data_IF_370046207722
#
_entry.id   IF_370046207722
#
_cell.length_a   1.000
_cell.length_b   1.000
_cell.length_c   1.000
_cell.angle_alpha   90.00
_cell.angle_beta   90.00
_cell.angle_gamma   90.00
#
_symmetry.space_group_name_H-M   'P 1'
#
loop_
_entity.id
_entity.type
_entity.pdbx_description
1 polymer ?
#
# COMPACT_ATOMS: atom_id res chain seq x y z
N UNK A 1 15.65 67.68 65.69
CA UNK A 1 14.99 66.49 65.98
C UNK A 1 15.55 66.04 66.75
N UNK A 2 15.02 64.95 67.75
CA UNK A 2 15.62 64.17 68.80
C UNK A 2 16.88 62.60 68.57
N UNK A 3 17.04 62.24 69.09
CA UNK A 3 18.22 61.23 68.29
C UNK A 3 17.31 59.81 68.10
N UNK A 4 16.35 59.90 68.71
CA UNK A 4 15.14 58.38 69.10
C UNK A 4 14.37 58.93 67.55
N UNK A 5 14.18 60.07 67.02
CA UNK A 5 13.40 60.09 65.72
C UNK A 5 14.13 59.63 64.85
N UNK A 6 15.24 60.50 64.91
CA UNK A 6 16.47 59.83 63.57
C UNK A 6 16.37 58.19 64.01
N UNK A 7 16.86 57.34 64.52
CA UNK A 7 16.62 56.05 64.81
C UNK A 7 15.42 55.61 64.11
N UNK A 8 14.35 56.10 64.79
CA UNK A 8 12.95 55.51 63.60
C UNK A 8 13.16 55.58 62.64
N UNK A 9 13.58 56.76 61.90
CA UNK A 9 13.56 57.04 60.21
C UNK A 9 14.52 56.32 59.74
N UNK A 10 15.97 55.83 60.17
CA UNK A 10 16.76 55.24 60.01
C UNK A 10 16.11 53.95 59.54
N UNK A 11 15.79 53.28 60.81
CA UNK A 11 14.90 51.49 61.12
C UNK A 11 13.22 51.61 59.40
N UNK A 12 12.78 52.91 59.41
CA UNK A 12 12.08 53.04 58.56
C UNK A 12 12.40 52.49 57.15
N UNK A 13 13.43 53.11 56.76
CA UNK A 13 14.18 53.32 55.69
C UNK A 13 14.90 51.76 55.29
N UNK A 14 15.00 51.26 56.58
CA UNK A 14 15.82 49.92 56.04
C UNK A 14 14.66 48.69 55.23
N UNK A 15 13.49 49.23 56.10
CA UNK A 15 12.36 48.17 56.03
C UNK A 15 11.95 48.69 54.37
N UNK A 16 12.19 49.58 54.18
CA UNK A 16 12.00 50.20 53.14
C UNK A 16 12.41 49.68 51.46
N UNK A 17 14.11 49.69 51.95
CA UNK A 17 14.98 48.94 51.15
C UNK A 17 14.29 47.60 51.11
N UNK A 18 14.28 46.81 52.33
CA UNK A 18 13.93 45.35 52.10
C UNK A 18 12.81 44.82 51.63
N UNK A 19 11.99 45.72 51.17
CA UNK A 19 10.35 45.74 50.74
C UNK A 19 10.55 45.89 49.65
N UNK A 20 11.55 46.57 49.16
CA UNK A 20 11.43 47.31 47.77
C UNK A 20 12.50 46.35 46.99
N UNK A 21 13.33 45.54 47.44
CA UNK A 21 14.53 44.04 47.32
C UNK A 21 13.70 42.69 47.21
N UNK A 22 12.75 42.57 48.20
CA UNK A 22 11.74 41.26 48.13
C UNK A 22 10.57 41.48 47.39
N UNK A 23 10.15 43.03 46.87
CA UNK A 23 9.04 43.27 45.62
C UNK A 23 9.75 42.46 44.57
N UNK A 24 11.02 43.33 44.24
CA UNK A 24 11.49 43.04 42.55
C UNK A 24 11.82 41.35 42.88
N UNK A 25 12.37 40.30 43.84
CA UNK A 25 12.09 39.36 43.79
C UNK A 25 10.54 38.42 43.71
N UNK A 26 9.80 39.05 44.26
CA UNK A 26 8.76 38.87 43.63
C UNK A 26 8.11 38.66 42.71
N UNK A 27 8.46 39.96 42.08
CA UNK A 27 7.72 40.17 40.26
C UNK A 27 9.06 39.37 39.90
N UNK A 28 9.98 38.36 39.57
CA UNK A 28 10.90 37.91 38.94
C UNK A 28 10.35 36.50 39.39
N UNK A 29 9.47 35.93 40.54
CA UNK A 29 8.80 34.60 40.59
C UNK A 29 7.74 34.66 39.87
N UNK A 30 6.61 35.55 40.13
CA UNK A 30 5.91 36.36 39.39
C UNK A 30 5.73 35.89 37.73
N UNK A 31 6.34 36.47 37.09
CA UNK A 31 7.14 36.21 35.87
C UNK A 31 7.44 34.76 35.28
N UNK A 32 8.16 34.12 36.29
CA UNK A 32 8.55 32.67 36.06
C UNK A 32 7.71 31.76 36.10
N UNK A 33 6.50 32.15 37.18
CA UNK A 33 5.44 31.32 36.95
C UNK A 33 4.92 31.70 36.03
N UNK A 34 4.35 32.57 35.47
CA UNK A 34 3.26 33.01 34.23
C UNK A 34 3.95 32.35 32.83
N UNK A 35 5.55 32.60 32.50
CA UNK A 35 6.01 31.86 31.70
C UNK A 35 5.63 30.40 31.96
N UNK A 36 5.94 29.34 32.83
CA UNK A 36 5.57 28.14 33.05
C UNK A 36 4.30 27.35 32.50
N UNK A 37 3.43 28.52 33.18
CA UNK A 37 1.66 28.17 32.90
C UNK A 37 1.87 28.69 31.18
N UNK A 38 2.19 29.42 30.64
CA UNK A 38 1.98 29.53 29.62
C UNK A 38 2.74 28.20 28.44
N UNK A 39 3.94 28.04 29.23
CA UNK A 39 4.47 26.90 28.66
C UNK A 39 3.58 25.36 29.15
N UNK A 40 3.32 25.08 29.28
CA UNK A 40 2.47 24.47 30.15
C UNK A 40 0.96 24.06 29.06
N UNK A 41 0.49 25.11 29.15
CA UNK A 41 -0.65 25.32 28.54
C UNK A 41 -0.53 25.24 26.91
N UNK A 42 0.55 25.92 26.28
CA UNK A 42 1.18 24.89 24.75
C UNK A 42 1.49 23.48 25.27
N UNK A 43 2.07 23.23 25.57
CA UNK A 43 2.27 21.42 25.88
C UNK A 43 0.93 20.75 25.59
N UNK A 44 -0.17 21.40 26.30
CA UNK A 44 -1.33 20.64 26.32
C UNK A 44 -1.53 20.61 24.78
N UNK A 45 -1.48 21.63 24.47
CA UNK A 45 -2.42 22.05 22.79
C UNK A 45 -1.84 20.75 22.10
N UNK A 46 -0.59 20.61 22.00
CA UNK A 46 0.31 19.79 21.43
C UNK A 46 0.10 18.26 21.68
N UNK A 47 0.16 18.14 23.03
CA UNK A 47 -0.44 16.32 23.38
C UNK A 47 -1.98 16.32 22.82
N UNK A 48 -2.56 17.22 22.90
CA UNK A 48 -4.30 17.47 21.90
C UNK A 48 -4.18 16.84 20.51
N UNK A 49 -3.28 17.61 20.05
CA UNK A 49 -2.76 17.38 18.42
C UNK A 49 -2.28 15.88 18.01
N UNK A 50 -1.15 15.62 18.75
CA UNK A 50 -0.74 14.09 18.91
C UNK A 50 -1.75 12.97 19.02
N UNK A 51 -2.48 13.24 20.26
CA UNK A 51 -3.77 12.23 20.45
C UNK A 51 -4.70 12.10 19.22
N UNK A 52 -4.99 13.27 18.69
CA UNK A 52 -5.81 13.31 17.10
C UNK A 52 -5.13 12.61 16.33
N UNK A 53 -4.00 12.79 15.61
CA UNK A 53 -3.16 12.08 15.03
C UNK A 53 -2.77 10.81 14.93
N UNK A 54 -2.59 10.87 16.49
CA UNK A 54 -3.12 8.78 16.29
C UNK A 54 -4.60 8.61 15.90
N UNK A 55 -5.46 8.87 16.46
CA UNK A 55 -7.04 8.70 16.19
C UNK A 55 -7.16 8.43 14.75
N UNK A 56 -6.63 9.20 13.82
CA UNK A 56 -6.63 9.73 12.34
C UNK A 56 -5.80 8.03 11.99
N UNK A 57 -4.41 8.02 12.60
CA UNK A 57 -3.62 6.71 12.24
C UNK A 57 -4.31 5.73 12.39
N UNK A 58 -4.86 5.08 13.25
CA UNK A 58 -6.11 4.23 13.39
C UNK A 58 -7.24 4.12 12.85
N UNK A 59 -8.01 4.67 12.49
CA UNK A 59 -8.46 5.08 11.70
C UNK A 59 -8.52 5.18 10.31
N UNK A 60 -7.58 5.24 9.90
CA UNK A 60 -7.03 4.84 8.50
C UNK A 60 -6.27 3.37 8.13
N UNK A 61 -6.21 2.78 9.45
CA UNK A 61 -5.12 1.76 9.51
C UNK A 61 -6.72 0.53 9.29
N UNK A 62 -7.63 1.05 9.77
CA UNK A 62 -8.96 0.44 10.04
C UNK A 62 -9.50 0.38 8.48
N UNK A 63 -9.57 1.74 7.66
CA UNK A 63 -10.06 1.86 6.46
C UNK A 63 -9.44 0.64 5.85
N UNK A 64 -7.86 0.33 5.43
CA UNK A 64 -7.08 -0.23 4.64
C UNK A 64 -7.40 -1.92 5.39
N UNK A 65 -7.89 -1.97 6.54
CA UNK A 65 -8.36 -3.24 6.82
C UNK A 65 -9.58 -3.47 5.72
N UNK A 66 -10.49 -2.74 5.99
CA UNK A 66 -12.08 -2.86 5.21
C UNK A 66 -11.55 -3.18 2.83
N UNK A 67 -10.59 -2.69 2.82
CA UNK A 67 -9.96 -2.67 1.78
C UNK A 67 -9.57 -4.33 1.39
N UNK A 68 -8.36 -4.44 2.41
CA UNK A 68 -8.25 -5.47 2.30
C UNK A 68 -9.25 -6.55 2.17
N UNK A 69 -10.37 -6.50 2.84
CA UNK A 69 -11.09 -7.17 3.24
C UNK A 69 -11.82 -7.12 1.72
N UNK A 70 -12.64 -6.13 1.16
CA UNK A 70 -13.35 -6.15 -0.17
C UNK A 70 -12.18 -6.91 -1.00
N UNK A 71 -10.70 -6.83 -1.35
CA UNK A 71 -10.29 -7.81 -2.08
C UNK A 71 -10.19 -9.15 -1.74
N UNK A 72 -10.68 -9.52 -0.82
CA UNK A 72 -10.70 -10.97 -0.27
C UNK A 72 -12.10 -11.62 -0.98
N UNK A 73 -12.85 -10.47 -1.11
CA UNK A 73 -14.26 -10.77 -1.58
C UNK A 73 -14.25 -10.71 -3.20
N UNK A 74 -13.78 -9.71 -3.74
CA UNK A 74 -13.83 -9.81 -5.32
C UNK A 74 -12.58 -11.34 -6.03
N UNK A 75 -11.85 -11.24 -5.64
CA UNK A 75 -10.81 -12.46 -5.19
C UNK A 75 -11.62 -13.70 -5.50
N UNK A 76 -12.26 -14.26 -4.84
CA UNK A 76 -13.56 -15.40 -4.27
C UNK A 76 -14.60 -15.44 -5.45
N UNK A 77 -15.06 -14.06 -5.37
CA UNK A 77 -16.50 -13.73 -6.81
C UNK A 77 -15.69 -14.04 -8.40
N UNK A 78 -14.27 -14.07 -8.43
CA UNK A 78 -13.50 -14.01 -9.57
C UNK A 78 -13.42 -15.55 -9.23
N UNK A 79 -12.63 -16.15 -8.71
CA UNK A 79 -12.65 -17.37 -8.59
C UNK A 79 -13.79 -18.34 -9.05
N UNK A 80 -15.11 -18.33 -8.26
CA UNK A 80 -16.63 -18.64 -8.87
C UNK A 80 -16.72 -18.65 -10.07
N UNK A 81 -16.62 -17.33 -11.02
CA UNK A 81 -16.67 -17.26 -12.23
C UNK A 81 -15.69 -17.84 -13.25
N UNK A 82 -14.56 -17.98 -12.73
CA UNK A 82 -13.78 -19.04 -13.48
C UNK A 82 -14.10 -20.49 -13.43
N UNK A 83 -13.98 -20.58 -12.32
CA UNK A 83 -15.03 -22.10 -11.97
C UNK A 83 -16.43 -22.45 -12.62
N UNK A 84 -17.20 -21.60 -13.11
CA UNK A 84 -18.18 -21.86 -13.56
C UNK A 84 -18.10 -21.75 -15.21
N UNK A 85 -16.51 -20.93 -15.43
CA UNK A 85 -16.70 -20.89 -16.81
C UNK A 85 -16.11 -21.90 -17.43
N UNK A 86 -15.10 -22.71 -16.98
CA UNK A 86 -14.36 -23.91 -16.76
C UNK A 86 -15.25 -25.35 -16.98
N UNK A 87 -16.35 -25.02 -16.16
CA UNK A 87 -16.96 -26.22 -15.93
C UNK A 87 -18.42 -25.90 -17.12
N UNK A 88 -19.03 -24.55 -17.58
CA UNK A 88 -19.59 -24.63 -18.88
C UNK A 88 -18.98 -24.99 -20.29
N UNK A 89 -17.49 -24.68 -20.31
CA UNK A 89 -16.51 -25.01 -21.38
C UNK A 89 -16.64 -26.58 -21.31
N UNK A 90 -16.49 -27.36 -20.29
CA UNK A 90 -15.97 -29.32 -20.02
C UNK A 90 -17.51 -29.49 -20.77
N UNK A 91 -18.58 -28.50 -20.53
CA UNK A 91 -20.46 -29.13 -20.85
C UNK A 91 -19.80 -29.24 -22.26
N UNK A 92 -20.05 -27.82 -22.65
CA UNK A 92 -19.47 -27.73 -24.52
C UNK A 92 -19.13 -28.73 -25.25
N UNK A 93 -17.69 -28.91 -24.45
CA UNK A 93 -16.56 -29.64 -25.32
C UNK A 93 -17.57 -30.99 -25.31
N UNK A 94 -17.85 -31.65 -24.13
CA UNK A 94 -18.60 -33.09 -23.75
C UNK A 94 -20.03 -33.21 -24.36
N UNK A 95 -20.09 -32.31 -25.06
CA UNK A 95 -21.51 -32.13 -25.94
C UNK A 95 -20.94 -32.07 -27.37
N UNK A 96 -20.00 -31.54 -27.81
CA UNK A 96 -19.76 -31.54 -29.35
C UNK A 96 -18.91 -32.98 -29.66
N UNK A 97 -18.46 -34.17 -27.81
CA UNK A 97 -17.74 -34.83 -28.60
C UNK A 97 -18.93 -36.22 -28.79
N UNK A 98 -20.29 -36.16 -28.21
CA UNK A 98 -21.19 -36.68 -28.00
C UNK A 98 -21.93 -36.96 -29.85
N UNK A 99 -22.05 -35.34 -30.08
CA UNK A 99 -22.54 -34.99 -31.76
C UNK A 99 -21.26 -35.95 -32.80
N UNK A 100 -20.06 -35.70 -32.29
CA UNK A 100 -18.77 -36.40 -33.36
C UNK A 100 -19.64 -37.51 -33.32
N UNK A 101 -19.11 -38.19 -31.92
CA UNK A 101 -19.63 -39.86 -31.61
C UNK A 101 -20.54 -40.71 -32.69
N UNK A 102 -21.87 -39.65 -32.80
CA UNK A 102 -23.14 -39.74 -33.73
C UNK A 102 -22.33 -39.39 -35.37
N UNK A 103 -22.04 -38.64 -35.67
CA UNK A 103 -21.80 -38.04 -36.76
C UNK A 103 -20.71 -38.59 -37.74
N UNK A 104 -19.47 -39.60 -36.99
CA UNK A 104 -18.49 -40.42 -37.51
C UNK A 104 -19.27 -41.42 -37.88
N UNK A 105 -20.04 -42.84 -37.80
CA UNK A 105 -20.51 -43.60 -38.42
C UNK A 105 -21.57 -43.28 -39.47
N UNK A 106 -22.68 -42.37 -39.15
CA UNK A 106 -23.23 -41.62 -40.44
C UNK A 106 -22.58 -40.81 -41.74
N UNK A 107 -21.59 -40.37 -41.61
CA UNK A 107 -20.87 -39.89 -42.63
C UNK A 107 -19.64 -41.25 -42.97
N UNK A 108 -19.16 -42.26 -42.62
CA UNK A 108 -18.77 -43.58 -43.13
C UNK A 108 -19.92 -44.29 -43.94
N UNK A 109 -20.92 -44.27 -43.24
CA UNK A 109 -22.06 -44.88 -44.24
C UNK A 109 -22.57 -43.96 -45.45
N UNK A 110 -22.98 -42.83 -45.64
CA UNK A 110 -22.58 -41.61 -46.70
C UNK A 110 -21.83 -42.08 -47.35
N UNK A 111 -20.57 -41.93 -47.24
CA UNK A 111 -19.18 -42.26 -47.85
C UNK A 111 -19.37 -43.85 -48.78
N UNK A 112 -19.31 -44.60 -47.65
CA UNK A 112 -19.80 -46.24 -48.39
C UNK A 112 -20.68 -46.12 -50.21
N UNK A 113 -21.78 -45.66 -49.42
CA UNK A 113 -23.19 -45.72 -50.24
C UNK A 113 -22.63 -44.97 -51.73
N UNK A 114 -21.90 -43.32 -51.42
CA UNK A 114 -22.01 -42.16 -52.39
C UNK A 114 -20.83 -43.22 -53.41
N UNK A 115 -19.38 -43.81 -53.01
CA UNK A 115 -18.90 -44.85 -53.44
C UNK A 115 -19.05 -46.46 -54.45
N UNK A 116 -19.81 -46.87 -53.35
CA UNK A 116 -20.06 -48.08 -53.91
C UNK A 116 -21.22 -48.23 -54.33
N UNK A 117 -22.22 -47.30 -54.52
CA UNK A 117 -23.42 -47.08 -55.58
C UNK A 117 -23.74 -46.29 -56.65
N UNK A 118 -22.47 -45.42 -56.29
CA UNK A 118 -22.64 -44.19 -57.20
C UNK A 118 -21.49 -43.47 -58.04
N UNK A 119 -20.20 -44.49 -57.68
CA UNK A 119 -19.06 -44.14 -58.18
C UNK A 119 -18.76 -42.86 -57.68
N UNK A 120 -19.35 -42.04 -57.12
CA UNK A 120 -18.98 -40.73 -56.29
C UNK A 120 -17.68 -40.76 -55.16
N UNK A 121 -17.17 -39.23 -55.51
CA UNK A 121 -16.02 -39.34 -54.43
C UNK A 121 -16.49 -38.93 -53.21
N UNK A 122 -16.12 -39.31 -51.74
CA UNK A 122 -16.12 -39.13 -50.52
C UNK A 122 -16.63 -37.82 -50.34
N UNK A 123 -17.23 -37.67 -49.14
CA UNK A 123 -17.40 -36.42 -49.05
C UNK A 123 -16.04 -35.74 -48.32
N UNK A 124 -16.36 -34.21 -48.11
CA UNK A 124 -15.09 -33.56 -47.01
C UNK A 124 -15.20 -33.98 -45.91
N UNK A 125 -13.87 -34.45 -44.99
CA UNK A 125 -13.74 -33.93 -43.69
C UNK A 125 -14.81 -32.42 -42.82
N UNK A 126 -15.19 -32.81 -41.96
CA UNK A 126 -15.26 -31.48 -41.07
C UNK A 126 -14.07 -30.55 -41.39
N UNK A 127 -13.44 -30.99 -41.03
CA UNK A 127 -11.86 -30.06 -40.90
C UNK A 127 -11.52 -29.56 -42.22
N UNK A 128 -11.69 -30.18 -43.64
CA UNK A 128 -11.82 -29.71 -44.65
C UNK A 128 -12.78 -28.73 -45.60
N UNK A 129 -13.72 -28.63 -45.11
CA UNK A 129 -14.83 -28.24 -45.46
C UNK A 129 -15.06 -26.70 -44.73
N UNK A 130 -14.64 -25.70 -45.45
CA UNK A 130 -14.58 -24.69 -44.49
C UNK A 130 -13.52 -23.72 -43.77
N UNK A 131 -12.57 -23.76 -44.19
CA UNK A 131 -11.14 -23.24 -43.01
C UNK A 131 -11.26 -23.34 -41.32
N UNK A 132 -11.36 -24.94 -41.01
CA UNK A 132 -12.52 -24.86 -39.75
C UNK A 132 -11.60 -24.95 -38.65
N UNK A 133 -12.54 -24.04 -37.48
CA UNK A 133 -12.35 -24.06 -36.34
C UNK A 133 -12.15 -25.35 -35.81
N UNK A 134 -12.69 -26.59 -36.15
CA UNK A 134 -12.39 -27.59 -35.62
C UNK A 134 -10.77 -28.15 -35.81
N UNK A 135 -9.96 -27.98 -35.42
CA UNK A 135 -8.93 -28.38 -35.03
C UNK A 135 -8.45 -29.56 -35.46
N UNK A 136 -7.92 -30.20 -36.07
CA UNK A 136 -7.65 -32.07 -36.46
C UNK A 136 -7.41 -33.17 -35.01
N UNK A 137 -6.93 -32.37 -34.34
CA UNK A 137 -6.52 -32.73 -32.86
C UNK A 137 -7.45 -32.70 -31.98
N UNK A 138 -8.64 -31.71 -32.10
CA UNK A 138 -9.95 -31.58 -30.62
C UNK A 138 -10.66 -32.72 -30.91
N UNK A 139 -10.79 -33.48 -31.66
CA UNK A 139 -11.27 -34.81 -31.47
C UNK A 139 -10.62 -36.12 -31.51
N UNK A 140 -9.36 -36.03 -32.22
CA UNK A 140 -7.95 -37.09 -31.56
C UNK A 140 -7.57 -37.03 -30.51
N UNK A 141 -7.05 -35.76 -30.06
CA UNK A 141 -6.72 -35.83 -28.63
C UNK A 141 -7.27 -36.29 -28.10
N UNK A 142 -8.44 -36.60 -27.32
CA UNK A 142 -8.97 -37.37 -26.28
C UNK A 142 -8.95 -38.81 -26.29
N UNK A 143 -8.45 -39.62 -27.20
CA UNK A 143 -8.18 -40.86 -27.26
C UNK A 143 -7.23 -41.17 -26.36
N UNK A 144 -5.91 -39.73 -26.23
CA UNK A 144 -4.83 -39.89 -25.65
C UNK A 144 -4.63 -39.17 -24.26
N UNK A 145 -5.32 -37.74 -23.93
CA UNK A 145 -5.70 -37.29 -22.97
C UNK A 145 -5.52 -37.83 -22.18
N UNK A 146 -6.47 -39.31 -21.64
CA UNK A 146 -7.41 -39.85 -20.25
C UNK A 146 -5.73 -39.60 -19.48
N UNK A 147 -4.15 -40.03 -19.92
CA UNK A 147 -3.49 -40.70 -19.21
C UNK A 147 -2.60 -39.12 -18.54
N UNK A 148 -3.13 -38.29 -18.83
CA UNK A 148 -1.79 -37.13 -17.96
C UNK A 148 -2.82 -36.03 -17.45
N UNK A 149 -4.09 -35.68 -17.34
CA UNK A 149 -4.40 -34.85 -16.27
C UNK A 149 -4.19 -34.49 -15.26
N UNK A 150 -3.36 -35.45 -14.58
CA UNK A 150 -3.38 -35.37 -13.35
C UNK A 150 -2.54 -34.40 -12.65
N UNK A 151 -1.68 -33.39 -13.22
CA UNK A 151 -1.20 -32.08 -12.58
C UNK A 151 -1.06 -30.69 -13.27
N UNK A 152 -2.21 -30.17 -12.72
CA UNK A 152 -2.05 -28.83 -12.31
C UNK A 152 -2.42 -28.45 -11.55
N UNK A 153 -1.47 -28.57 -10.25
CA UNK A 153 -0.84 -27.77 -8.95
C UNK A 153 -0.85 -26.64 -8.83
N UNK A 154 -2.25 -26.12 -8.86
CA UNK A 154 -1.37 -24.50 -8.77
C UNK A 154 -0.89 -24.37 -7.67
N UNK A 155 0.14 -23.21 -7.56
CA UNK A 155 1.26 -22.63 -6.38
C UNK A 155 0.19 -21.94 -5.78
N UNK A 156 -0.32 -22.18 -4.81
CA UNK A 156 -1.11 -21.31 -3.31
C UNK A 156 0.37 -20.43 -2.91
N UNK A 157 0.56 -19.25 -3.28
CA UNK A 157 1.70 -18.61 -2.86
C UNK A 157 1.08 -18.24 -1.46
N UNK A 158 1.33 -19.01 -0.65
CA UNK A 158 1.62 -19.05 0.83
C UNK A 158 2.63 -17.82 1.56
N UNK A 159 2.64 -16.76 0.98
CA UNK A 159 3.50 -15.86 2.10
C UNK A 159 3.45 -16.20 3.73
N UNK A 160 4.21 -17.11 4.23
CA UNK A 160 4.56 -17.46 5.57
C UNK A 160 6.03 -17.31 5.89
N UNK A 161 6.39 -15.96 6.89
CA UNK A 161 7.35 -15.69 7.49
C UNK A 161 8.18 -16.75 8.39
N UNK A 162 9.83 -16.61 7.98
CA UNK A 162 10.74 -17.71 8.29
C UNK A 162 10.05 -17.40 10.50
N UNK A 163 9.85 -18.80 10.71
CA UNK A 163 10.45 -18.67 12.20
C UNK A 163 11.43 -19.80 12.26
N UNK A 164 12.30 -19.68 13.34
CA UNK A 164 13.62 -20.63 13.36
C UNK A 164 12.77 -21.88 14.10
N UNK A 165 13.99 -22.78 13.69
CA UNK A 165 13.22 -24.45 13.96
C UNK A 165 14.56 -24.42 15.53
N UNK A 166 14.05 -25.08 16.23
CA UNK A 166 14.52 -26.25 17.06
C UNK A 166 13.95 -27.29 17.49
N UNK A 167 14.04 -28.62 16.40
CA UNK A 167 13.88 -29.65 16.94
C UNK A 167 13.65 -30.66 18.34
N UNK A 168 12.79 -31.46 18.62
CA UNK A 168 12.87 -32.97 18.68
C UNK A 168 11.98 -33.19 19.12
N UNK A 169 11.20 -34.56 18.16
CA UNK A 169 10.90 -36.03 18.55
C UNK A 169 9.61 -35.99 19.17
N UNK A 170 8.54 -36.51 18.05
CA UNK A 170 7.42 -37.39 18.20
C UNK A 170 7.00 -38.08 19.79
N UNK A 171 5.77 -38.01 19.19
CA UNK A 171 4.53 -39.14 19.22
C UNK A 171 4.27 -39.78 21.02
N UNK A 172 2.96 -40.56 20.59
CA UNK A 172 1.94 -40.04 21.78
C UNK A 172 1.23 -41.16 22.76
N UNK A 173 0.23 -40.99 23.61
CA UNK A 173 -0.63 -42.09 24.40
C UNK A 173 -0.65 -41.99 25.88
N UNK A 174 -1.65 -42.45 26.30
CA UNK A 174 -2.17 -42.52 28.09
C UNK A 174 -1.89 -41.19 28.82
N UNK A 175 -3.49 -41.36 29.24
CA UNK A 175 -3.73 -41.33 30.85
C UNK A 175 -3.72 -42.06 32.09
N UNK A 176 -4.33 -41.81 33.35
CA UNK A 176 -4.68 -41.22 34.15
C UNK A 176 -3.66 -40.86 35.48
N UNK A 177 -4.25 -40.08 36.50
CA UNK A 177 -4.03 -40.30 37.51
C UNK A 177 -3.38 -39.15 39.42
N UNK A 178 -4.33 -38.52 39.75
CA UNK A 178 -4.39 -37.77 40.97
C UNK A 178 -2.78 -37.71 41.62
N UNK A 179 -2.97 -36.57 42.70
CA UNK A 179 -3.69 -35.69 43.41
C UNK A 179 -2.35 -34.12 44.19
N UNK A 180 -3.09 -33.15 44.44
CA UNK A 180 -1.93 -32.00 45.31
C UNK A 180 -1.12 -32.74 46.69
N UNK A 181 -0.40 -31.84 46.50
CA UNK A 181 -0.33 -30.79 47.66
C UNK A 181 -0.30 -29.57 47.97
N UNK A 182 -0.69 -28.34 48.88
CA UNK A 182 -0.48 -27.12 48.30
C UNK A 182 1.03 -26.72 49.75
N UNK A 183 0.93 -25.32 49.60
CA UNK A 183 1.18 -24.35 50.67
C UNK A 183 1.90 -22.83 49.88
N UNK A 184 1.27 -21.77 50.64
CA UNK A 184 1.76 -20.36 51.20
C UNK A 184 3.29 -19.59 50.59
N UNK A 185 2.51 -18.47 50.40
CA UNK A 185 3.08 -16.88 50.79
C UNK A 185 4.22 -16.41 50.35
N UNK A 186 4.29 -15.41 50.46
CA UNK A 186 4.70 -14.26 49.13
C UNK A 186 6.28 -13.22 49.57
N UNK A 187 7.04 -13.55 48.65
CA UNK A 187 8.20 -12.66 48.64
C UNK A 187 8.62 -11.47 47.57
N UNK A 188 8.99 -10.60 48.31
CA UNK A 188 8.76 -9.04 47.63
C UNK A 188 10.53 -8.90 47.31
N UNK A 189 10.48 -8.40 45.81
CA UNK A 189 11.90 -7.66 45.11
C UNK A 189 13.22 -8.53 44.95
N UNK A 190 13.87 -7.76 44.64
CA UNK A 190 14.02 -6.47 42.93
C UNK A 190 14.54 -6.30 41.88
N UNK A 191 14.38 -5.34 41.34
CA UNK A 191 14.95 -5.15 39.74
C UNK A 191 16.20 -4.61 40.10
N UNK A 192 17.26 -4.97 39.45
CA UNK A 192 17.92 -4.45 38.82
C UNK A 192 18.47 -4.02 37.03
N UNK A 193 19.23 -3.54 37.11
CA UNK A 193 18.97 -2.52 35.52
C UNK A 193 19.93 -3.43 34.48
N UNK A 194 19.98 -2.56 33.49
CA UNK A 194 21.41 -2.49 32.66
C UNK A 194 21.20 -2.03 30.80
N UNK A 195 21.86 -1.25 30.57
CA UNK A 195 22.07 -0.68 29.47
C UNK A 195 20.79 0.04 28.49
N UNK A 196 21.18 0.91 27.99
CA UNK A 196 22.22 1.71 27.84
C UNK A 196 21.97 3.18 26.19
N UNK A 197 22.20 4.13 26.70
CA UNK A 197 22.53 4.84 25.14
C UNK A 197 21.23 5.62 24.04
N UNK A 198 21.02 6.45 23.56
CA UNK A 198 21.50 7.97 23.73
C UNK A 198 20.43 9.20 22.85
N UNK A 199 20.41 10.27 23.62
CA UNK A 199 19.47 11.32 23.71
C UNK A 199 19.05 11.89 22.64
N UNK A 200 17.83 12.86 22.45
CA UNK A 200 17.31 13.36 21.50
C UNK A 200 18.08 14.89 21.36
N UNK A 201 17.96 15.60 20.14
CA UNK A 201 18.16 17.49 20.36
C UNK A 201 17.29 18.04 19.89
N UNK A 202 17.77 19.62 20.61
CA UNK A 202 16.48 20.36 20.83
C UNK A 202 16.17 21.33 19.16
N UNK A 203 14.47 21.69 19.88
CA UNK A 203 14.40 22.31 18.63
C UNK A 203 14.56 23.67 18.30
N UNK A 204 15.31 24.48 17.45
CA UNK A 204 15.20 26.11 16.68
C UNK A 204 13.92 26.80 16.86
N UNK A 205 13.54 27.30 17.59
CA UNK A 205 12.37 28.47 17.20
C UNK A 205 13.53 29.74 16.70
N UNK A 206 13.04 29.73 15.82
CA UNK A 206 13.31 31.66 14.76
C UNK A 206 11.62 32.02 14.46
N UNK A 207 10.86 33.30 15.59
CA UNK A 207 10.36 33.85 14.87
C UNK A 207 10.50 35.43 14.18
N UNK A 208 10.12 35.58 13.25
CA UNK A 208 9.60 37.18 12.70
C UNK A 208 8.76 36.96 11.41
N UNK A 209 7.64 37.82 11.74
CA UNK A 209 7.17 38.72 10.57
C UNK A 209 6.67 39.40 9.34
N UNK A 210 5.62 39.31 9.09
CA UNK A 210 4.99 40.85 7.76
C UNK A 210 4.89 40.37 6.73
N UNK A 211 4.18 40.07 6.33
CA UNK A 211 3.19 41.27 5.74
C UNK A 211 1.49 41.29 5.40
N UNK A 212 0.69 42.14 5.36
CA UNK A 212 -0.62 42.16 5.36
C UNK A 212 -0.88 42.70 3.54
N UNK A 213 -1.95 42.68 2.97
CA UNK A 213 -2.87 43.44 1.65
C UNK A 213 -3.31 42.21 0.49
N UNK A 214 -4.49 41.53 0.60
CA UNK A 214 -5.66 42.44 0.67
C UNK A 214 -6.13 42.21 -0.80
N UNK A 215 -7.39 41.92 -1.44
CA UNK A 215 -8.08 42.14 -2.03
C UNK A 215 -7.91 41.63 -3.78
N UNK A 216 -9.00 40.92 -4.50
CA UNK A 216 -9.06 40.46 -5.71
C UNK A 216 -10.46 39.93 -6.19
N UNK A 217 -11.70 40.38 -6.60
CA UNK A 217 -12.90 39.88 -6.44
C UNK A 217 -13.05 39.09 -7.65
N UNK A 218 -13.79 37.99 -8.22
CA UNK A 218 -15.07 37.76 -9.27
C UNK A 218 -14.68 37.76 -10.27
N UNK A 219 -14.91 36.30 -11.19
CA UNK A 219 -15.95 36.37 -11.90
C UNK A 219 -15.64 34.48 -12.92
N UNK A 220 -16.69 33.68 -12.45
CA UNK A 220 -17.65 33.63 -13.79
C UNK A 220 -17.57 32.78 -14.99
N UNK A 221 -17.70 31.62 -15.80
CA UNK A 221 -18.72 30.80 -15.37
C UNK A 221 -18.24 29.63 -16.44
N UNK A 222 -18.89 28.25 -16.90
CA UNK A 222 -18.73 27.11 -16.88
C UNK A 222 -19.04 26.59 -18.39
N UNK A 223 -18.78 25.39 -18.76
CA UNK A 223 -18.97 24.52 -19.82
C UNK A 223 -18.00 24.01 -20.61
N UNK A 224 -18.09 22.79 -21.12
CA UNK A 224 -18.83 21.77 -21.46
C UNK A 224 -18.15 20.13 -21.66
N UNK A 225 -19.19 18.97 -21.61
CA UNK A 225 -18.73 17.57 -22.19
C UNK A 225 -18.56 17.88 -23.46
N UNK A 226 -16.92 17.16 -23.61
CA UNK A 226 -17.15 15.64 -25.07
C UNK A 226 -16.15 14.73 -24.89
N UNK A 227 -16.51 13.67 -25.05
CA UNK A 227 -16.07 12.29 -25.48
C UNK A 227 -16.39 12.88 -27.25
N UNK A 228 -15.20 12.02 -28.38
CA UNK A 228 -16.01 11.03 -29.06
C UNK A 228 -15.38 9.99 -29.18
N UNK A 229 -16.23 8.68 -29.27
CA UNK A 229 -15.64 7.74 -29.36
C UNK A 229 -16.10 7.19 -30.90
N UNK A 230 -14.69 6.88 -31.91
CA UNK A 230 -14.94 6.21 -33.32
C UNK A 230 -13.43 6.06 -33.55
N UNK A 231 -13.42 4.88 -34.09
CA UNK A 231 -14.30 3.79 -34.69
C UNK A 231 -13.08 2.94 -35.65
N UNK A 232 -13.81 1.44 -35.55
CA UNK A 232 -12.62 0.58 -35.89
C UNK A 232 -12.54 0.73 -37.78
N UNK A 233 -11.05 0.61 -37.49
CA UNK A 233 -10.20 -0.02 -38.99
C UNK A 233 -9.36 -0.76 -38.67
N UNK A 234 -9.29 -2.44 -38.97
CA UNK A 234 -8.41 -3.49 -39.45
C UNK A 234 -8.57 -2.51 -41.18
N UNK A 235 -6.93 -3.64 -41.52
CA UNK A 235 -6.50 -4.88 -41.88
C UNK A 235 -5.42 -4.83 -42.11
N UNK A 236 -4.91 -6.54 -41.93
CA UNK A 236 -4.17 -7.14 -42.58
C UNK A 236 -2.50 -7.04 -42.19
N UNK A 237 -2.14 -8.49 -41.89
CA UNK A 237 -0.71 -8.60 -42.61
C UNK A 237 0.67 -8.81 -41.36
N UNK A 238 0.73 -9.88 -40.58
CA UNK A 238 2.53 -10.88 -40.53
C UNK A 238 3.28 -9.48 -40.45
N UNK A 239 3.48 -9.49 -39.36
CA UNK A 239 5.23 -9.09 -38.23
C UNK A 239 4.92 -9.34 -36.81
N UNK A 240 5.82 -10.39 -36.88
CA UNK A 240 6.62 -10.53 -35.40
C UNK A 240 6.97 -9.29 -34.80
N UNK A 241 6.30 -8.59 -34.13
CA UNK A 241 6.35 -7.47 -33.42
C UNK A 241 7.45 -7.75 -31.84
N UNK A 242 8.95 -7.51 -32.01
CA UNK A 242 9.85 -7.77 -30.66
C UNK A 242 8.59 -7.11 -29.45
N UNK A 243 8.82 -7.86 -28.21
CA UNK A 243 8.17 -7.01 -27.51
C UNK A 243 9.08 -5.76 -26.86
N UNK A 244 8.95 -4.83 -27.48
CA UNK A 244 9.47 -3.37 -26.64
C UNK A 244 8.96 -3.20 -25.13
N UNK A 245 9.56 -4.58 -24.63
CA UNK A 245 9.88 -4.05 -23.55
C UNK A 245 10.03 -2.64 -22.67
N UNK A 246 9.31 -1.42 -22.61
CA UNK A 246 9.50 -0.83 -22.42
C UNK A 246 9.89 -0.37 -21.03
N UNK A 247 11.32 -0.23 -21.27
CA UNK A 247 12.27 -0.09 -19.55
C UNK A 247 11.60 1.06 -18.98
N UNK A 248 11.07 1.01 -17.62
CA UNK A 248 10.80 1.78 -16.56
C UNK A 248 11.82 3.24 -17.01
N UNK A 249 10.92 4.36 -17.13
CA UNK A 249 11.93 5.51 -17.09
C UNK A 249 13.08 5.67 -16.27
N UNK A 250 14.18 6.50 -16.43
CA UNK A 250 15.51 6.45 -15.51
C UNK A 250 14.81 7.22 -14.39
N UNK A 251 14.91 7.03 -13.23
CA UNK A 251 14.73 7.69 -11.96
C UNK A 251 15.61 7.94 -11.37
N UNK A 252 15.65 9.55 -10.33
CA UNK A 252 16.29 10.59 -9.49
C UNK A 252 16.26 10.18 -8.35
N UNK A 253 16.85 10.17 -6.82
CA UNK A 253 16.67 10.71 -5.99
C UNK A 253 16.23 12.06 -5.62
N UNK A 254 15.71 12.50 -5.00
CA UNK A 254 15.26 14.11 -4.33
C UNK A 254 16.43 14.15 -3.31
N UNK A 255 16.77 15.49 -3.40
CA UNK A 255 18.26 15.71 -2.56
C UNK A 255 17.09 15.80 -1.27
N UNK A 256 16.01 16.31 -0.99
CA UNK A 256 15.43 16.56 0.39
C UNK A 256 15.14 15.31 0.75
N UNK A 257 14.21 14.56 0.34
CA UNK A 257 13.54 13.08 1.02
C UNK A 257 14.19 12.01 0.51
N UNK A 258 14.78 11.82 -0.45
CA UNK A 258 15.54 11.02 -0.88
C UNK A 258 14.60 9.41 -2.03
N UNK A 259 13.66 9.98 -1.54
CA UNK A 259 12.50 9.07 -2.66
C UNK A 259 12.39 9.37 -4.26
N UNK A 260 12.23 7.94 -5.09
CA UNK A 260 12.76 7.94 -6.53
C UNK A 260 11.78 8.95 -6.96
N UNK A 261 12.12 9.48 -8.07
CA UNK A 261 11.22 10.57 -8.72
C UNK A 261 11.73 11.04 -10.21
N UNK A 262 11.13 11.12 -11.04
CA UNK A 262 11.30 10.94 -12.34
C UNK A 262 12.42 11.66 -12.97
N UNK A 263 13.70 11.68 -13.29
CA UNK A 263 14.43 12.31 -13.72
C UNK A 263 15.08 13.67 -13.85
N UNK A 264 13.31 13.84 -14.73
CA UNK A 264 13.59 15.48 -15.66
C UNK A 264 12.37 16.03 -14.20
N UNK A 265 11.79 15.66 -13.78
CA UNK A 265 11.03 16.36 -12.60
C UNK A 265 11.45 17.55 -12.04
N UNK A 266 10.96 18.66 -12.07
CA UNK A 266 11.06 20.16 -11.52
C UNK A 266 11.27 19.95 -10.33
N UNK A 267 10.35 19.47 -9.12
CA UNK A 267 10.26 19.62 -8.16
C UNK A 267 9.37 18.53 -8.01
N UNK A 268 9.73 17.67 -6.25
CA UNK A 268 9.48 16.64 -6.00
C UNK A 268 8.10 16.36 -5.58
N UNK A 269 7.23 15.70 -6.27
CA UNK A 269 5.68 15.42 -5.86
C UNK A 269 5.58 15.63 -4.25
N UNK A 270 6.32 14.70 -3.67
CA UNK A 270 5.95 14.28 -2.30
C UNK A 270 6.44 15.38 -1.42
N UNK A 271 7.46 15.82 -1.00
CA UNK A 271 8.40 16.99 -0.30
C UNK A 271 8.32 18.70 -0.87
N UNK A 272 7.65 18.59 -2.36
CA UNK A 272 7.92 20.23 -2.72
C UNK A 272 9.16 20.74 -3.36
N UNK A 273 10.34 20.02 -2.80
CA UNK A 273 11.71 20.48 -2.81
C UNK A 273 11.83 20.89 -4.32
N UNK A 274 12.83 21.70 -4.43
CA UNK A 274 13.02 21.83 -6.54
C UNK A 274 14.23 20.79 -6.20
N UNK A 275 14.19 20.24 -7.08
CA UNK A 275 15.26 19.22 -7.86
C UNK A 275 16.32 19.62 -8.52
N UNK A 276 17.80 19.74 -8.22
CA UNK A 276 18.92 20.67 -8.88
C UNK A 276 19.56 18.99 -9.27
N UNK A 277 19.50 19.12 -10.95
CA UNK A 277 20.61 18.42 -12.03
C UNK A 277 22.18 18.53 -10.91
N UNK A 278 22.27 16.91 -10.94
CA UNK A 278 23.98 16.93 -10.55
C UNK A 278 25.01 17.16 -11.46
N UNK A 279 24.77 17.98 -12.25
CA UNK A 279 25.62 17.90 -13.95
C UNK A 279 25.11 19.13 -14.44
N UNK A 280 24.87 20.50 -14.11
CA UNK A 280 24.68 21.93 -14.33
C UNK A 280 25.69 22.06 -15.88
N UNK A 281 25.21 21.96 -16.60
CA UNK A 281 25.73 22.40 -18.43
C UNK A 281 26.23 23.77 -17.60
N UNK A 282 27.58 24.18 -17.63
CA UNK A 282 28.23 25.12 -17.91
C UNK A 282 27.84 26.44 -18.73
N UNK A 283 27.73 27.73 -17.87
CA UNK A 283 27.37 29.04 -18.63
C UNK A 283 28.38 29.42 -19.44
N UNK A 284 28.00 29.08 -21.33
CA UNK A 284 28.60 30.17 -22.26
C UNK A 284 28.88 31.23 -21.99
N UNK A 285 30.23 31.90 -21.72
CA UNK A 285 30.34 33.26 -21.41
C UNK A 285 30.05 33.65 -23.00
N UNK A 286 29.55 35.08 -22.50
CA UNK A 286 28.97 36.02 -23.75
C UNK A 286 30.15 36.97 -23.78
N UNK A 287 31.16 36.62 -25.02
CA UNK A 287 32.06 37.72 -25.09
C UNK A 287 31.39 38.83 -25.60
N UNK A 288 32.27 40.05 -24.89
CA UNK A 288 31.55 41.58 -25.56
C UNK A 288 32.39 41.75 -26.19
#
# INVERSE_FOLDING_TARGET
>A
MTSVEERTIFAKLEVMKDIRMKTIQLEKIKLRIINQVENSDAEEKCLAEYRRELELLMQEKMSHVEELRQIHADINAMETVIKQAEENRQRSIGMANRLHEEFAPLKTEIDTMRREYLGLERLPELHEEEGSIIAPERFQQQQHTNFYTNKITTPSASFTRPTPVSALAANPATAPHHPLPPNDNPHITPLNPTHGFLPPAPPSAVNHQGLRGAHGLSAAKPSEISNPVSRIQQPTSLGMHPTFRQQPPPMKSCLSCHQQIHRNAPICPLCKAKSRSRNPKKPKKKDH
#
